data_IF_281306512663
#
_entry.id   IF_281306512663
#
_cell.length_a   1.000
_cell.length_b   1.000
_cell.length_c   1.000
_cell.angle_alpha   90.00
_cell.angle_beta   90.00
_cell.angle_gamma   90.00
#
_symmetry.space_group_name_H-M   'P 1'
#
loop_
_entity.id
_entity.type
_entity.pdbx_description
1 polymer ?
#
# COMPACT_ATOMS: atom_id res chain seq x y z
N UNK A 1 30.98 -5.08 58.61
CA UNK A 1 30.78 -6.52 57.67
C UNK A 1 29.21 -6.21 57.68
N UNK A 2 28.69 -6.12 56.32
CA UNK A 2 27.23 -5.65 55.37
C UNK A 2 26.07 -4.70 55.88
N UNK A 3 26.84 -3.75 55.30
CA UNK A 3 25.59 -2.77 54.46
C UNK A 3 24.11 -3.43 54.49
N UNK A 4 23.21 -1.99 54.70
CA UNK A 4 23.23 -0.92 53.71
C UNK A 4 23.10 -1.02 52.61
N UNK A 5 21.54 -1.08 51.79
CA UNK A 5 21.11 -0.83 50.71
C UNK A 5 19.61 -1.89 50.63
N UNK A 6 18.63 -1.58 51.00
CA UNK A 6 16.86 -1.64 50.68
C UNK A 6 16.06 -0.76 51.41
N UNK A 7 16.26 0.67 51.23
CA UNK A 7 15.12 1.33 51.57
C UNK A 7 15.05 2.94 50.79
N UNK A 8 14.29 2.13 49.24
CA UNK A 8 14.12 3.48 48.86
C UNK A 8 13.28 3.44 47.47
N UNK A 9 12.39 3.25 47.21
CA UNK A 9 11.00 2.76 46.10
C UNK A 9 10.09 3.97 46.77
N UNK A 10 10.45 5.14 46.75
CA UNK A 10 9.41 6.40 47.16
C UNK A 10 9.86 7.56 46.64
N UNK A 11 8.93 7.48 45.00
CA UNK A 11 9.28 8.89 44.31
C UNK A 11 7.94 9.02 43.80
N UNK A 12 7.18 10.04 44.44
CA UNK A 12 5.55 10.24 44.22
C UNK A 12 6.05 10.91 42.79
N UNK A 13 5.68 10.20 41.58
CA UNK A 13 5.20 11.07 40.19
C UNK A 13 4.85 10.02 39.18
N UNK A 14 5.29 8.71 39.33
CA UNK A 14 4.31 8.20 38.12
C UNK A 14 3.22 8.02 37.76
N UNK A 15 2.54 8.57 37.22
CA UNK A 15 1.12 8.09 36.66
C UNK A 15 0.85 6.98 36.62
N UNK A 16 -0.38 6.28 36.17
CA UNK A 16 -0.54 5.20 36.55
C UNK A 16 -0.24 4.84 34.95
N UNK A 17 0.52 3.19 34.92
CA UNK A 17 1.41 2.82 33.87
C UNK A 17 0.05 2.42 32.93
N UNK A 18 -1.01 2.71 32.92
CA UNK A 18 -2.19 2.84 31.78
C UNK A 18 -2.24 3.99 31.11
N UNK A 19 -2.41 5.50 31.69
CA UNK A 19 -1.91 6.74 31.38
C UNK A 19 -0.76 7.25 30.12
N UNK A 20 -0.35 5.87 29.82
CA UNK A 20 1.05 6.61 29.26
C UNK A 20 1.07 5.56 27.77
N UNK A 21 -0.23 4.67 27.61
CA UNK A 21 -0.25 3.94 26.46
C UNK A 21 -0.21 4.22 25.78
N UNK A 22 -1.33 5.78 25.63
CA UNK A 22 -1.55 6.17 24.19
C UNK A 22 -0.31 7.08 23.33
N UNK A 23 1.05 6.45 23.67
CA UNK A 23 2.27 7.51 22.88
C UNK A 23 3.18 6.40 22.82
N UNK A 24 3.69 7.35 21.37
CA UNK A 24 4.54 6.31 21.04
C UNK A 24 5.82 6.02 21.61
N UNK A 25 6.29 6.50 22.85
CA UNK A 25 7.05 6.37 23.40
C UNK A 25 7.05 5.18 24.05
N UNK A 26 5.65 4.83 25.01
CA UNK A 26 5.00 3.81 25.12
C UNK A 26 5.17 2.55 24.27
N UNK A 27 4.65 2.27 22.69
CA UNK A 27 5.23 1.48 22.23
C UNK A 27 6.54 1.09 21.60
N UNK A 28 7.18 2.31 21.54
CA UNK A 28 8.72 2.03 21.49
C UNK A 28 9.51 0.73 22.67
N UNK A 29 9.06 1.89 23.77
CA UNK A 29 9.31 0.63 24.88
C UNK A 29 9.03 -0.64 25.09
N UNK A 30 7.77 -1.06 24.56
CA UNK A 30 6.72 -2.39 24.72
C UNK A 30 7.82 -3.16 23.72
N UNK A 31 8.40 -2.71 22.75
CA UNK A 31 8.69 -3.09 21.43
C UNK A 31 10.51 -3.66 22.23
N UNK A 32 11.02 -2.89 22.45
CA UNK A 32 12.31 -2.66 23.49
C UNK A 32 12.03 -4.10 23.97
N UNK A 33 11.12 -4.47 25.55
CA UNK A 33 11.15 -5.03 26.30
C UNK A 33 10.83 -6.73 25.35
N UNK A 34 9.99 -6.52 24.61
CA UNK A 34 9.66 -7.70 23.75
C UNK A 34 10.91 -8.63 23.15
N UNK A 35 11.69 -7.83 22.72
CA UNK A 35 13.35 -7.89 22.06
C UNK A 35 14.10 -7.98 23.46
N UNK A 36 14.05 -7.74 24.19
CA UNK A 36 15.18 -8.33 25.45
C UNK A 36 15.34 -9.53 25.90
N UNK A 37 16.65 -10.07 26.13
CA UNK A 37 17.16 -11.60 26.99
C UNK A 37 15.87 -12.22 27.63
N UNK A 38 14.72 -11.61 27.98
CA UNK A 38 13.84 -11.66 29.06
C UNK A 38 12.11 -11.76 28.44
N UNK A 39 12.34 -10.76 26.94
CA UNK A 39 11.10 -10.86 26.99
C UNK A 39 10.91 -12.15 25.76
N UNK A 40 9.85 -11.98 24.42
CA UNK A 40 9.11 -12.63 23.90
C UNK A 40 10.14 -13.77 22.52
N UNK A 41 10.39 -15.06 23.14
CA UNK A 41 11.05 -15.78 22.11
C UNK A 41 10.92 -15.52 20.65
N UNK A 42 9.73 -15.47 20.38
CA UNK A 42 9.34 -15.57 18.87
C UNK A 42 10.24 -13.86 18.32
N UNK A 43 9.18 -12.71 18.95
CA UNK A 43 9.67 -11.30 19.00
C UNK A 43 11.54 -11.22 18.84
N UNK A 44 11.70 -12.06 18.92
CA UNK A 44 13.39 -11.69 19.65
C UNK A 44 13.98 -12.40 18.38
N UNK A 45 13.96 -13.64 17.41
CA UNK A 45 14.13 -14.37 16.37
C UNK A 45 14.03 -13.38 14.87
N UNK A 46 12.99 -12.02 15.18
CA UNK A 46 12.66 -11.59 14.05
C UNK A 46 13.10 -10.75 13.13
N UNK A 47 13.89 -10.59 12.20
CA UNK A 47 14.89 -9.78 11.37
C UNK A 47 14.44 -8.97 10.73
N UNK A 48 14.87 -7.86 9.76
CA UNK A 48 14.29 -6.86 8.72
C UNK A 48 13.46 -7.78 7.72
N UNK A 49 14.61 -9.42 6.97
CA UNK A 49 13.85 -10.04 6.29
C UNK A 49 12.62 -10.72 6.69
N UNK A 50 12.69 -11.06 7.57
CA UNK A 50 11.28 -12.11 8.30
C UNK A 50 9.69 -11.23 8.25
N UNK A 51 10.04 -9.98 9.01
CA UNK A 51 9.48 -9.07 8.93
C UNK A 51 8.75 -8.44 7.24
N UNK A 52 9.68 -8.61 6.16
CA UNK A 52 9.21 -8.19 5.25
C UNK A 52 7.82 -8.29 4.80
N UNK A 53 7.16 -9.34 5.22
CA UNK A 53 5.81 -9.60 4.33
C UNK A 53 4.64 -9.63 5.20
N UNK A 54 5.14 -9.10 6.47
CA UNK A 54 4.12 -8.49 7.54
C UNK A 54 3.63 -7.04 7.15
N UNK A 55 4.60 -6.23 7.47
CA UNK A 55 4.56 -5.11 6.62
C UNK A 55 3.82 -4.94 5.53
N UNK A 56 3.73 -5.56 4.25
CA UNK A 56 2.82 -5.53 3.35
C UNK A 56 1.64 -6.65 3.55
N UNK A 57 1.37 -7.33 4.20
CA UNK A 57 -0.09 -8.00 4.81
C UNK A 57 -0.62 -6.47 5.50
N UNK A 58 0.00 -6.15 6.25
CA UNK A 58 -0.88 -4.56 7.38
C UNK A 58 -0.62 -3.09 6.15
N UNK A 59 -0.18 -3.00 5.31
CA UNK A 59 -0.45 -2.30 4.32
C UNK A 59 -1.74 -2.55 3.26
N UNK A 60 -1.85 -4.05 2.90
CA UNK A 60 -3.11 -4.01 2.45
C UNK A 60 -4.57 -4.12 3.03
N UNK A 61 -4.42 -4.45 4.75
CA UNK A 61 -5.64 -4.15 5.31
C UNK A 61 -5.76 -3.12 5.69
N UNK A 62 -4.63 -1.67 5.94
CA UNK A 62 -5.19 -0.36 5.92
C UNK A 62 -6.23 -0.17 4.46
N UNK A 63 -5.60 -0.80 3.40
CA UNK A 63 -6.53 -0.24 1.91
C UNK A 63 -7.47 -0.91 2.28
N UNK A 64 -7.57 -2.25 2.70
CA UNK A 64 -9.04 -2.96 2.52
C UNK A 64 -9.77 -1.73 3.77
N UNK A 65 -9.68 -1.33 5.04
CA UNK A 65 -10.11 -0.79 5.81
C UNK A 65 -10.70 0.55 5.26
N UNK A 66 -9.67 1.65 4.28
CA UNK A 66 -10.00 2.71 3.63
C UNK A 66 -11.45 2.16 2.82
N UNK A 67 -10.87 1.42 1.98
CA UNK A 67 -11.96 0.99 1.03
C UNK A 67 -13.30 0.73 1.75
N UNK A 68 -13.71 0.13 2.67
CA UNK A 68 -14.58 -0.19 3.75
C UNK A 68 -15.02 0.85 3.98
N UNK A 69 -14.79 2.02 4.05
CA UNK A 69 -14.81 3.21 5.11
C UNK A 69 -14.84 3.42 6.49
N UNK A 70 -14.54 1.68 7.09
CA UNK A 70 -14.07 1.41 8.87
C UNK A 70 -12.94 1.97 9.22
N UNK A 71 -13.78 2.88 9.78
CA UNK A 71 -12.91 4.06 10.63
C UNK A 71 -12.11 3.36 12.11
N UNK A 72 -12.94 2.29 12.41
CA UNK A 72 -12.39 1.50 13.63
C UNK A 72 -10.75 0.44 13.21
N UNK A 73 -11.36 -0.26 12.22
CA UNK A 73 -10.43 -1.07 11.66
C UNK A 73 -9.34 -0.18 10.92
N UNK A 74 -9.75 0.98 10.13
CA UNK A 74 -8.81 1.92 9.80
C UNK A 74 -7.50 2.21 10.83
N UNK A 75 -8.15 2.95 12.27
CA UNK A 75 -7.32 2.97 13.25
C UNK A 75 -6.54 1.66 14.04
N UNK A 76 -7.26 0.47 14.14
CA UNK A 76 -6.49 -0.95 13.55
C UNK A 76 -4.97 -0.95 13.05
N UNK A 77 -5.35 -1.09 12.22
CA UNK A 77 -4.19 -1.02 10.89
C UNK A 77 -3.00 -0.28 11.14
N UNK A 78 -3.71 1.30 11.21
CA UNK A 78 -2.94 2.14 11.24
C UNK A 78 -1.52 1.91 12.31
N UNK A 79 -2.20 1.26 13.81
CA UNK A 79 -1.63 0.67 14.89
C UNK A 79 -0.53 -0.24 14.52
N UNK A 80 -1.06 -1.03 13.60
CA UNK A 80 -0.06 -2.37 13.43
C UNK A 80 1.08 -2.10 12.29
N UNK A 81 0.99 -0.92 11.61
CA UNK A 81 1.99 -0.11 10.67
C UNK A 81 3.10 0.41 11.47
N UNK A 82 2.46 0.71 12.36
CA UNK A 82 3.91 1.96 13.91
C UNK A 82 4.32 0.92 14.17
N UNK A 83 3.44 -0.74 14.99
CA UNK A 83 4.33 -1.58 15.22
C UNK A 83 5.71 -1.82 14.39
N UNK A 84 5.35 -2.37 12.69
CA UNK A 84 6.32 -2.73 11.75
C UNK A 84 7.29 -1.56 12.13
N UNK A 85 7.20 -0.37 12.14
CA UNK A 85 7.98 1.06 11.91
C UNK A 85 9.00 0.44 12.99
N UNK A 86 8.13 0.46 14.66
CA UNK A 86 9.48 0.27 15.45
C UNK A 86 10.06 -0.90 15.42
N UNK A 87 9.69 -1.86 14.90
CA UNK A 87 10.10 -3.66 14.97
C UNK A 87 11.27 -3.18 14.25
N UNK A 88 11.43 -2.43 13.16
CA UNK A 88 12.28 -2.43 12.41
C UNK A 88 13.35 -1.72 12.83
N UNK A 89 13.14 -0.59 13.28
CA UNK A 89 14.18 0.47 13.66
C UNK A 89 14.42 0.33 15.46
N UNK A 90 13.95 -0.78 15.84
CA UNK A 90 14.74 -1.58 16.92
C UNK A 90 15.42 -2.83 16.69
N UNK A 91 15.28 -3.38 15.56
CA UNK A 91 16.38 -4.43 14.98
C UNK A 91 17.69 -3.60 14.66
N UNK A 92 17.48 -2.16 14.23
CA UNK A 92 18.04 -1.68 13.29
C UNK A 92 19.27 -0.90 14.59
N UNK A 93 18.38 -0.88 15.88
CA UNK A 93 19.26 -0.14 17.24
C UNK A 93 20.27 -0.89 17.35
N UNK A 94 19.44 -2.45 17.69
CA UNK A 94 20.43 -3.55 18.06
C UNK A 94 21.57 -4.04 17.18
N UNK A 95 21.75 -3.51 15.93
CA UNK A 95 22.64 -4.14 15.11
C UNK A 95 23.73 -2.68 15.23
N UNK A 96 23.38 -1.57 15.93
CA UNK A 96 23.71 -0.28 16.05
C UNK A 96 24.29 0.49 15.05
N UNK A 97 22.96 1.02 14.09
CA UNK A 97 22.63 1.04 12.35
C UNK A 97 22.14 2.24 12.93
N UNK A 98 20.85 2.64 13.09
CA UNK A 98 20.12 4.08 13.49
C UNK A 98 19.31 3.47 14.46
N UNK A 99 18.51 4.48 15.04
CA UNK A 99 17.62 4.74 16.00
C UNK A 99 16.46 5.58 15.48
N UNK A 100 15.18 5.27 16.35
CA UNK A 100 13.90 5.73 15.40
C UNK A 100 13.85 6.61 15.25
N UNK A 101 14.42 7.90 16.02
CA UNK A 101 14.54 8.79 16.22
C UNK A 101 15.48 9.91 15.20
N UNK A 102 16.27 8.94 14.51
CA UNK A 102 17.05 9.19 13.05
C UNK A 102 16.34 9.24 12.09
N UNK A 103 15.25 8.20 12.06
CA UNK A 103 14.05 8.34 11.37
C UNK A 103 12.96 9.22 11.14
N UNK A 104 12.69 9.65 12.24
CA UNK A 104 11.90 10.26 12.60
C UNK A 104 12.26 12.03 12.24
N UNK A 105 13.83 12.13 12.04
CA UNK A 105 14.26 13.41 11.62
C UNK A 105 14.59 13.38 10.25
N UNK A 106 15.09 12.23 9.75
CA UNK A 106 15.11 12.21 8.21
C UNK A 106 13.79 12.90 7.69
N UNK A 107 12.51 11.97 7.84
CA UNK A 107 11.17 12.28 7.25
C UNK A 107 10.66 13.83 7.66
N UNK A 108 10.83 14.46 9.18
CA UNK A 108 10.84 15.55 8.91
C UNK A 108 11.23 16.82 8.53
N UNK A 109 12.70 16.65 8.40
CA UNK A 109 13.52 17.80 7.80
C UNK A 109 13.00 17.30 6.02
N UNK A 110 12.81 15.94 5.33
CA UNK A 110 12.53 15.98 4.71
C UNK A 110 10.87 16.55 3.72
N UNK A 111 10.16 16.41 5.09
CA UNK A 111 8.88 16.88 4.64
C UNK A 111 8.76 18.71 4.89
N UNK A 112 9.61 19.15 5.63
CA UNK A 112 9.92 20.60 5.70
C UNK A 112 10.29 20.96 4.08
N UNK A 113 11.39 20.27 4.36
CA UNK A 113 12.33 20.93 2.81
C UNK A 113 11.24 20.28 1.47
N UNK A 114 10.35 19.56 1.38
CA UNK A 114 9.29 19.49 0.22
C UNK A 114 7.85 20.63 0.23
N UNK A 115 7.92 21.19 1.54
CA UNK A 115 6.84 22.21 1.46
C UNK A 115 7.60 23.18 2.14
N UNK A 116 8.22 24.20 1.58
CA UNK A 116 8.71 25.55 1.25
C UNK A 116 7.78 26.30 1.22
N UNK A 117 6.34 26.43 1.11
CA UNK A 117 5.43 27.59 1.06
C UNK A 117 4.56 27.00 2.10
N UNK A 118 4.87 26.15 3.29
CA UNK A 118 4.11 26.04 4.71
C UNK A 118 5.21 26.31 5.59
N UNK A 119 6.70 26.08 5.31
CA UNK A 119 7.51 26.32 6.34
C UNK A 119 8.81 27.69 5.75
N UNK A 120 8.46 27.92 4.79
CA UNK A 120 9.40 28.79 4.22
C UNK A 120 8.81 29.96 3.14
N UNK A 121 9.30 30.92 2.49
CA UNK A 121 8.50 31.81 1.44
C UNK A 121 7.98 31.85 0.49
N UNK A 122 8.24 30.28 -0.34
CA UNK A 122 7.44 29.87 -1.51
C UNK A 122 6.05 30.39 -1.63
N UNK A 123 5.55 30.92 -2.46
CA UNK A 123 3.94 30.98 -2.94
C UNK A 123 3.59 30.62 -4.06
N UNK A 124 2.36 29.43 -3.78
CA UNK A 124 1.37 28.72 -4.50
C UNK A 124 0.63 29.14 -5.05
N UNK A 125 0.04 28.97 -6.24
CA UNK A 125 -1.46 29.31 -6.01
C UNK A 125 -2.72 28.28 -6.06
N UNK A 126 -2.04 26.95 -6.34
CA UNK A 126 -3.33 25.77 -6.38
C UNK A 126 -2.16 24.54 -6.07
N UNK A 127 -3.37 23.47 -5.41
CA UNK A 127 -2.50 22.25 -5.46
C UNK A 127 -2.16 21.50 -6.40
N UNK A 128 -2.10 21.76 -7.97
CA UNK A 128 -1.11 21.61 -9.47
C UNK A 128 0.06 22.07 -9.13
N UNK A 129 -0.06 23.74 -8.23
CA UNK A 129 1.35 24.07 -8.68
C UNK A 129 1.88 23.47 -7.24
N UNK A 130 1.79 22.96 -6.08
CA UNK A 130 2.38 22.25 -4.98
C UNK A 130 2.76 20.82 -5.62
N UNK A 131 2.27 20.23 -6.25
CA UNK A 131 2.78 18.98 -7.03
C UNK A 131 3.67 19.18 -7.74
N UNK A 132 3.54 20.02 -8.06
CA UNK A 132 4.44 20.18 -9.57
C UNK A 132 5.81 20.54 -8.78
N UNK A 133 6.25 21.37 -7.82
CA UNK A 133 7.20 21.92 -7.08
C UNK A 133 7.27 20.81 -6.37
N UNK A 134 6.67 19.73 -5.46
CA UNK A 134 7.29 18.90 -5.12
C UNK A 134 7.65 17.93 -6.28
N UNK A 135 7.48 17.44 -7.51
CA UNK A 135 8.23 16.79 -7.94
C UNK A 135 9.21 17.14 -8.34
N UNK A 136 9.58 18.20 -8.82
CA UNK A 136 10.72 18.95 -9.13
C UNK A 136 11.96 18.55 -7.86
N UNK A 137 11.34 18.92 -6.34
CA UNK A 137 12.21 18.62 -5.40
C UNK A 137 12.77 17.14 -5.35
N UNK A 138 11.71 16.24 -5.36
CA UNK A 138 12.08 14.96 -5.65
C UNK A 138 13.19 14.26 -6.88
N UNK A 139 12.99 14.66 -7.70
CA UNK A 139 13.77 14.65 -8.87
C UNK A 139 15.19 14.62 -8.53
N UNK A 140 15.68 16.01 -8.56
CA UNK A 140 16.81 17.17 -7.28
C UNK A 140 17.39 16.34 -6.65
N UNK A 141 16.97 15.56 -5.66
CA UNK A 141 17.07 14.40 -4.86
C UNK A 141 17.25 13.22 -4.90
N UNK A 142 17.07 13.03 -5.88
CA UNK A 142 17.08 11.62 -6.63
C UNK A 142 18.18 11.20 -7.21
N UNK A 143 18.56 12.10 -7.30
CA UNK A 143 20.17 12.05 -8.95
C UNK A 143 20.20 10.75 -9.78
N UNK A 144 18.64 10.81 -9.94
CA UNK A 144 18.70 9.43 -11.23
C UNK A 144 18.67 9.43 -12.69
N UNK A 145 19.88 8.64 -12.94
CA UNK A 145 20.36 8.56 -14.54
C UNK A 145 18.65 8.52 -15.44
N UNK A 146 18.08 7.32 -15.03
CA UNK A 146 16.38 7.26 -16.02
C UNK A 146 15.54 7.10 -14.91
N UNK A 147 14.22 7.80 -15.77
CA UNK A 147 13.15 7.68 -15.15
C UNK A 147 12.87 6.86 -14.47
N UNK A 148 13.25 5.49 -15.13
CA UNK A 148 12.63 4.07 -14.63
C UNK A 148 13.28 3.78 -13.36
N UNK A 149 14.59 4.17 -13.11
CA UNK A 149 15.36 3.65 -12.25
C UNK A 149 14.59 4.28 -10.72
N UNK A 150 15.11 3.23 -9.85
CA UNK A 150 14.43 2.96 -8.17
C UNK A 150 12.99 2.80 -8.17
N UNK A 151 11.98 2.40 -8.97
CA UNK A 151 10.82 1.79 -8.76
C UNK A 151 11.07 0.56 -8.15
N UNK A 152 10.43 0.17 -6.93
CA UNK A 152 11.16 -1.17 -6.21
C UNK A 152 10.30 -2.09 -7.51
N UNK A 153 11.11 -3.17 -6.90
CA UNK A 153 10.76 -4.46 -7.78
C UNK A 153 9.54 -5.16 -7.57
N UNK A 154 9.30 -5.74 -5.99
CA UNK A 154 8.56 -5.86 -5.34
C UNK A 154 6.78 -5.10 -4.99
N UNK A 155 6.84 -3.82 -6.35
CA UNK A 155 5.59 -3.60 -6.56
C UNK A 155 4.23 -4.53 -7.17
N UNK A 156 3.26 -4.72 -6.81
CA UNK A 156 2.34 -5.02 -7.80
C UNK A 156 2.51 -4.82 -8.84
N UNK A 157 2.36 -5.43 -10.02
CA UNK A 157 2.76 -5.15 -11.55
C UNK A 157 2.32 -3.88 -12.65
N UNK A 158 0.59 -3.62 -11.95
CA UNK A 158 -0.12 -3.09 -12.17
C UNK A 158 0.43 -1.20 -11.87
N UNK A 159 0.67 -1.31 -10.65
CA UNK A 159 1.15 -0.22 -9.68
C UNK A 159 2.44 0.00 -10.46
N UNK A 160 3.29 -1.17 -10.86
CA UNK A 160 5.30 -0.84 -11.22
C UNK A 160 4.74 -0.18 -12.55
N UNK A 161 3.91 -0.56 -13.48
CA UNK A 161 3.65 -0.36 -14.88
C UNK A 161 3.38 1.45 -14.86
N UNK A 162 2.11 1.27 -13.72
CA UNK A 162 2.03 2.49 -13.71
C UNK A 162 2.77 4.16 -13.41
N UNK A 163 3.67 3.33 -12.42
CA UNK A 163 4.21 4.58 -11.60
C UNK A 163 5.67 4.49 -12.72
N UNK A 164 6.10 3.24 -13.81
CA UNK A 164 6.73 3.52 -15.20
C UNK A 164 6.50 4.53 -15.99
N UNK A 165 5.11 4.65 -16.30
CA UNK A 165 4.34 5.30 -17.30
C UNK A 165 4.68 6.91 -16.57
N UNK A 166 4.29 7.17 -15.34
CA UNK A 166 4.37 8.33 -14.65
C UNK A 166 5.32 9.04 -14.68
N UNK A 167 6.32 8.80 -14.88
CA UNK A 167 7.50 9.02 -15.07
C UNK A 167 8.68 9.19 -16.13
N UNK A 168 7.93 8.00 -17.04
CA UNK A 168 8.37 8.85 -18.55
C UNK A 168 7.58 9.46 -19.56
N UNK A 169 6.36 9.84 -18.80
CA UNK A 169 5.65 10.80 -19.37
C UNK A 169 6.17 12.13 -18.76
N UNK A 170 6.63 12.50 -17.44
CA UNK A 170 7.09 13.61 -16.92
C UNK A 170 7.98 13.66 -18.20
N UNK A 171 8.62 13.01 -18.49
CA UNK A 171 9.82 13.27 -19.29
C UNK A 171 8.92 13.13 -20.68
N UNK A 172 8.62 13.35 -21.31
CA UNK A 172 7.73 14.02 -22.68
C UNK A 172 7.71 12.80 -23.63
N UNK A 173 7.60 11.49 -22.82
CA UNK A 173 7.19 10.39 -23.57
C UNK A 173 5.89 9.94 -23.04
N UNK A 174 4.49 10.49 -23.67
CA UNK A 174 3.52 11.02 -23.67
C UNK A 174 2.46 11.18 -25.05
N UNK A 175 1.59 10.66 -24.92
CA UNK A 175 0.66 10.96 -26.31
C UNK A 175 -0.11 12.20 -26.22
N UNK A 176 -0.26 12.72 -27.19
CA UNK A 176 -0.80 14.61 -27.52
C UNK A 176 -2.80 14.20 -26.40
N UNK A 177 -2.87 13.65 -26.63
CA UNK A 177 -4.51 13.41 -25.98
C UNK A 177 -4.61 11.85 -26.00
N UNK A 178 -5.69 11.37 -25.36
CA UNK A 178 -6.66 10.07 -24.74
C UNK A 178 -6.53 9.11 -26.06
N UNK A 179 -7.29 9.89 -26.97
CA UNK A 179 -7.49 9.56 -28.10
C UNK A 179 -5.87 8.21 -28.76
N UNK A 180 -5.23 8.65 -28.90
CA UNK A 180 -3.71 7.76 -29.35
C UNK A 180 -3.78 6.82 -28.44
N UNK A 181 -3.55 6.58 -27.34
CA UNK A 181 -3.84 5.59 -26.03
C UNK A 181 -5.32 5.06 -26.20
N UNK A 182 -6.58 5.31 -26.78
CA UNK A 182 -7.62 4.29 -26.88
C UNK A 182 -6.84 3.28 -28.31
N UNK A 183 -6.70 4.21 -28.91
CA UNK A 183 -6.09 3.57 -30.60
C UNK A 183 -4.99 2.68 -30.40
N UNK A 184 -4.03 2.24 -29.39
CA UNK A 184 -2.79 1.82 -29.03
C UNK A 184 -3.55 0.55 -28.24
N UNK A 185 -4.64 0.58 -27.38
CA UNK A 185 -5.33 -0.80 -26.89
C UNK A 185 -5.94 -1.70 -28.11
N UNK A 186 -6.64 -1.04 -29.18
CA UNK A 186 -7.29 -1.69 -30.38
C UNK A 186 -5.90 -2.05 -31.09
N UNK A 187 -5.00 -1.05 -30.88
CA UNK A 187 -4.13 -1.91 -31.56
C UNK A 187 -3.13 -3.49 -31.42
N UNK A 188 -3.00 -3.58 -29.85
CA UNK A 188 -2.69 -4.68 -29.08
C UNK A 188 -3.32 -5.61 -28.96
N UNK A 189 -5.39 -5.32 -29.35
CA UNK A 189 -5.91 -6.46 -29.00
C UNK A 189 -6.00 -6.82 -30.47
N UNK A 190 -5.82 -6.31 -31.42
CA UNK A 190 -5.38 -7.14 -32.73
C UNK A 190 -4.11 -7.84 -33.09
N UNK A 191 -3.04 -7.46 -32.17
CA UNK A 191 -2.06 -7.84 -32.27
C UNK A 191 -2.10 -9.54 -31.62
N UNK A 192 -2.83 -9.25 -30.52
CA UNK A 192 -3.23 -10.41 -29.51
C UNK A 192 -4.11 -11.53 -30.73
N UNK A 193 -4.70 -10.73 -31.05
CA UNK A 193 -5.78 -11.67 -31.82
C UNK A 193 -4.91 -12.35 -33.09
N UNK A 194 -3.91 -11.76 -33.67
CA UNK A 194 -3.02 -12.24 -34.45
C UNK A 194 -2.11 -12.92 -34.21
N UNK A 195 -1.51 -13.10 -33.21
CA UNK A 195 -0.44 -14.27 -32.65
C UNK A 195 -0.37 -15.37 -32.78
N UNK A 196 0.19 -15.88 -33.60
CA UNK A 196 0.57 -17.07 -33.99
C UNK A 196 1.19 -18.23 -32.95
N UNK A 197 1.42 -17.98 -32.05
CA UNK A 197 2.15 -18.98 -30.65
C UNK A 197 1.30 -18.69 -29.80
N UNK A 198 1.41 -19.54 -28.87
CA UNK A 198 1.23 -19.13 -26.95
C UNK A 198 2.10 -18.50 -26.74
N UNK A 199 3.49 -18.19 -27.09
CA UNK A 199 3.92 -18.01 -26.46
C UNK A 199 3.80 -16.03 -26.95
N UNK A 200 3.80 -15.62 -28.39
CA UNK A 200 3.32 -14.61 -28.24
C UNK A 200 1.96 -13.61 -27.82
N UNK A 201 1.33 -14.75 -27.89
CA UNK A 201 -0.07 -14.60 -27.00
C UNK A 201 -0.16 -14.05 -25.72
N UNK A 202 1.21 -14.60 -24.95
CA UNK A 202 1.33 -14.53 -23.79
C UNK A 202 2.50 -13.10 -23.67
N UNK A 203 3.03 -12.83 -24.98
CA UNK A 203 4.07 -11.31 -24.71
C UNK A 203 2.42 -10.37 -25.05
N UNK A 204 1.66 -10.41 -26.18
CA UNK A 204 0.68 -9.24 -26.77
C UNK A 204 -0.23 -8.91 -25.19
N UNK A 205 -0.84 -10.40 -24.43
CA UNK A 205 -1.56 -9.79 -23.48
C UNK A 205 -0.70 -9.10 -22.18
N UNK A 206 0.11 -9.07 -22.28
CA UNK A 206 1.57 -8.39 -21.86
C UNK A 206 1.30 -6.79 -21.57
N UNK A 207 1.27 -6.44 -23.02
CA UNK A 207 1.91 -5.53 -24.06
C UNK A 207 0.26 -4.89 -23.64
N UNK A 208 -0.98 -5.22 -23.89
CA UNK A 208 -2.34 -4.84 -23.82
C UNK A 208 -2.34 -4.54 -21.94
N UNK A 209 -2.20 -6.03 -21.80
CA UNK A 209 -2.14 -5.03 -20.06
C UNK A 209 -1.58 -3.79 -19.39
N UNK A 210 -0.03 -3.55 -20.25
CA UNK A 210 0.47 -2.71 -19.86
C UNK A 210 0.04 -1.24 -20.63
N UNK A 211 -0.86 -1.49 -21.42
CA UNK A 211 -1.95 -0.51 -22.63
C UNK A 211 -3.15 -0.19 -21.77
N UNK A 212 -3.36 -1.01 -21.29
CA UNK A 212 -4.58 -0.78 -20.26
C UNK A 212 -4.41 0.06 -18.83
N UNK A 213 -3.29 0.03 -17.96
CA UNK A 213 -2.71 0.68 -17.28
C UNK A 213 -2.54 1.91 -17.31
N UNK A 214 -2.01 2.31 -18.79
CA UNK A 214 -1.80 3.64 -19.38
C UNK A 214 -2.63 4.63 -19.48
N UNK A 215 -4.17 3.73 -20.08
CA UNK A 215 -5.39 4.23 -20.23
C UNK A 215 -6.02 4.77 -19.06
N UNK A 216 -5.86 3.42 -17.92
CA UNK A 216 -6.49 3.94 -16.62
C UNK A 216 -5.34 5.15 -15.64
N UNK A 217 -4.27 5.45 -16.16
CA UNK A 217 -3.77 6.53 -16.10
C UNK A 217 -4.17 8.15 -16.62
N UNK A 218 -4.36 7.85 -17.93
CA UNK A 218 -4.95 8.92 -18.50
C UNK A 218 -6.17 9.22 -17.79
N UNK A 219 -7.22 8.55 -17.59
CA UNK A 219 -8.50 9.09 -17.19
C UNK A 219 -8.00 9.14 -15.18
N UNK A 220 -6.96 9.22 -14.63
CA UNK A 220 -7.02 9.69 -13.62
C UNK A 220 -7.17 8.56 -12.39
N UNK A 221 -7.39 6.91 -13.03
CA UNK A 221 -7.40 5.80 -11.64
C UNK A 221 -6.09 5.26 -12.00
N UNK A 222 -6.37 4.80 -10.35
CA UNK A 222 -5.10 4.16 -9.88
C UNK A 222 -5.83 2.50 -10.37
N UNK A 223 -4.84 1.61 -11.22
CA UNK A 223 -5.17 1.01 -12.09
C UNK A 223 -5.33 -0.66 -10.87
N UNK A 224 -4.03 -0.54 -10.33
CA UNK A 224 -3.93 -1.46 -9.07
C UNK A 224 -5.32 -1.67 -8.10
N UNK A 225 -5.91 -0.20 -7.78
CA UNK A 225 -6.98 -0.40 -6.38
C UNK A 225 -8.16 -0.68 -7.63
N UNK A 226 -8.37 0.15 -9.37
CA UNK A 226 -9.88 -0.65 -9.57
C UNK A 226 -9.96 -2.27 -9.88
N UNK A 227 -8.65 -2.54 -10.28
CA UNK A 227 -8.82 -3.79 -10.49
C UNK A 227 -9.25 -4.81 -8.56
N UNK A 228 -8.45 -4.24 -7.78
CA UNK A 228 -8.86 -4.45 -6.48
C UNK A 228 -9.88 -4.45 -6.22
N UNK A 229 -10.83 -3.25 -6.32
CA UNK A 229 -12.06 -3.08 -6.12
C UNK A 229 -13.43 -4.06 -6.98
N UNK A 230 -12.83 -4.39 -8.38
CA UNK A 230 -13.46 -4.79 -8.98
C UNK A 230 -13.54 -6.62 -8.44
N UNK A 231 -12.54 -6.74 -8.29
CA UNK A 231 -12.30 -8.66 -7.27
C UNK A 231 -13.27 -8.64 -6.17
N UNK A 232 -13.17 -7.47 -5.32
CA UNK A 232 -13.89 -7.53 -4.32
C UNK A 232 -15.27 -7.55 -5.22
N UNK A 233 -16.31 -6.73 -5.56
CA UNK A 233 -17.37 -7.03 -6.01
C UNK A 233 -17.68 -8.15 -7.04
N UNK A 234 -16.86 -8.78 -7.39
CA UNK A 234 -16.75 -10.07 -8.44
C UNK A 234 -17.21 -11.33 -7.01
N UNK A 235 -15.93 -10.92 -5.77
CA UNK A 235 -16.90 -11.58 -5.21
C UNK A 235 -17.81 -11.74 -3.90
N UNK A 236 -18.32 -10.76 -3.65
CA UNK A 236 -19.41 -10.36 -3.00
C UNK A 236 -20.76 -10.98 -4.06
N UNK A 237 -20.47 -10.89 -5.45
CA UNK A 237 -21.76 -11.46 -5.94
C UNK A 237 -21.79 -12.42 -6.33
N UNK A 238 -20.42 -13.47 -6.10
CA UNK A 238 -20.52 -14.80 -6.48
C UNK A 238 -20.86 -15.09 -4.90
N UNK A 239 -20.33 -14.64 -3.81
CA UNK A 239 -21.11 -15.56 -2.36
C UNK A 239 -22.38 -15.14 -2.62
N UNK A 240 -23.17 -14.00 -3.09
CA UNK A 240 -24.28 -14.00 -2.93
C UNK A 240 -24.78 -14.71 -3.98
N UNK A 241 -24.40 -15.18 -4.82
CA UNK A 241 -25.21 -16.51 -5.40
C UNK A 241 -25.03 -17.70 -5.14
N UNK A 242 -23.80 -17.71 -4.25
CA UNK A 242 -23.80 -19.10 -3.61
C UNK A 242 -24.82 -19.30 -2.46
N UNK A 243 -24.84 -18.69 -1.67
CA UNK A 243 -26.60 -18.05 -0.67
C UNK A 243 -27.84 -18.67 -1.33
N UNK A 244 -27.99 -17.18 -2.73
CA UNK A 244 -29.29 -17.92 -3.35
C UNK A 244 -29.55 -19.33 -3.65
N UNK A 245 -28.04 -20.01 -4.23
CA UNK A 245 -28.91 -21.17 -4.15
C UNK A 245 -29.11 -22.33 -3.28
N UNK A 246 -28.32 -22.17 -2.20
CA UNK A 246 -28.50 -22.91 -0.73
C UNK A 246 -30.14 -22.49 -0.30
N UNK A 247 -30.63 -20.69 -0.20
CA UNK A 247 -31.25 -20.52 0.03
C UNK A 247 -32.67 -21.46 -1.00
N UNK A 248 -32.57 -21.62 -2.01
CA UNK A 248 -33.85 -22.00 -2.70
C UNK A 248 -33.48 -23.56 -3.09
N UNK A 249 -32.47 -24.25 -2.53
CA UNK A 249 -32.08 -25.62 -2.64
C UNK A 249 -31.59 -26.38 -4.03
N UNK A 250 -31.08 -25.69 -4.66
CA UNK A 250 -29.91 -25.54 -5.56
C UNK A 250 -29.03 -25.98 -5.68
N UNK A 251 -28.39 -26.74 -6.04
CA UNK A 251 -27.07 -27.51 -6.61
C UNK A 251 -26.26 -26.44 -7.64
N UNK A 252 -25.91 -25.30 -6.73
CA UNK A 252 -25.09 -24.19 -7.58
C UNK A 252 -24.05 -24.86 -8.42
N UNK A 253 -23.12 -25.50 -8.78
CA UNK A 253 -22.12 -26.14 -9.69
C UNK A 253 -23.06 -26.51 -10.77
N UNK A 254 -24.14 -27.45 -10.72
CA UNK A 254 -24.68 -28.47 -11.69
C UNK A 254 -26.07 -26.84 -12.83
N UNK A 255 -26.22 -25.78 -12.03
CA UNK A 255 -26.93 -25.06 -12.83
C UNK A 255 -25.99 -25.03 -14.29
N UNK A 256 -27.22 -24.62 -15.41
CA UNK A 256 -26.80 -24.44 -16.44
C UNK A 256 -26.06 -22.57 -16.31
N UNK A 257 -25.11 -22.28 -17.60
CA UNK A 257 -24.82 -20.97 -17.33
C UNK A 257 -26.00 -19.86 -17.38
N UNK A 258 -26.78 -20.09 -18.05
CA UNK A 258 -28.28 -19.17 -18.23
C UNK A 258 -28.68 -19.16 -16.62
N UNK A 259 -28.86 -19.48 -15.72
CA UNK A 259 -29.25 -20.10 -14.47
C UNK A 259 -28.17 -19.32 -13.57
N UNK A 260 -27.02 -19.47 -14.19
CA UNK A 260 -26.09 -18.85 -12.86
C UNK A 260 -25.84 -16.81 -13.50
N UNK A 261 -26.07 -16.64 -15.19
CA UNK A 261 -26.33 -15.24 -15.34
C UNK A 261 -27.53 -14.96 -14.38
N UNK A 262 -28.68 -15.42 -14.67
CA UNK A 262 -30.01 -14.75 -14.01
C UNK A 262 -29.50 -14.80 -12.29
N UNK A 263 -28.90 -15.49 -11.67
CA UNK A 263 -28.75 -15.74 -10.25
C UNK A 263 -27.49 -14.35 -10.15
N UNK A 264 -26.53 -13.94 -11.14
CA UNK A 264 -25.33 -13.34 -11.20
C UNK A 264 -26.30 -11.47 -11.83
N UNK A 265 -27.29 -11.75 -12.03
CA UNK A 265 -28.10 -10.66 -12.01
C UNK A 265 -28.87 -10.08 -10.76
N UNK A 266 -29.09 -11.24 -9.91
CA UNK A 266 -29.91 -11.12 -8.69
C UNK A 266 -28.99 -10.63 -8.20
N UNK A 267 -27.83 -11.28 -7.93
CA UNK A 267 -27.04 -10.80 -6.86
C UNK A 267 -26.29 -9.38 -7.31
N UNK A 268 -26.13 -8.88 -7.83
CA UNK A 268 -25.90 -7.67 -8.48
C UNK A 268 -27.49 -6.51 -8.01
N UNK A 269 -28.34 -6.84 -8.22
CA UNK A 269 -29.24 -6.00 -7.05
C UNK A 269 -28.59 -6.04 -5.95
N UNK A 270 -28.75 -7.27 -5.51
CA UNK A 270 -28.55 -7.39 -3.60
C UNK A 270 -27.40 -6.47 -3.11
N UNK A 271 -26.42 -6.33 -3.42
CA UNK A 271 -24.84 -6.26 -3.12
C UNK A 271 -24.97 -4.62 -3.12
N UNK A 272 -25.76 -3.41 -3.84
CA UNK A 272 -26.05 -2.20 -3.69
C UNK A 272 -24.69 -1.55 -4.81
N UNK A 273 -23.89 -2.19 -5.57
CA UNK A 273 -22.89 -1.53 -6.45
C UNK A 273 -23.20 -0.84 -7.22
#
# INVERSE_FOLDING_TARGET
MKNEHERRYGDDSAGDPEDNLGTFEALVNIIEHLRSPGGCPWDREQTNSSLKRNILEECYEVLEAIDAGDSAKLSEELGDILVQVVFHTQIAREAGEFRVQDTLTAVNRKLIRRHPHVFGNAVVTDAREVERNWEKLKEKERGRNSPVDGIPKDLPALTYAQLMQDRVGKRGFEWDDISGVLDKVVEEVNELKSAPSDEERAKEMGDLLFTIVNLARWLGIHAEDALRQGNARFRSRYTAMENLAVERGLDFPQLPLDEKEEMWQEAKRLTED
#
